data_IF_503677192717
#
_entry.id   IF_503677192717
#
_cell.length_a   1.000
_cell.length_b   1.000
_cell.length_c   1.000
_cell.angle_alpha   90.00
_cell.angle_beta   90.00
_cell.angle_gamma   90.00
#
_symmetry.space_group_name_H-M   'P 1'
#
loop_
_entity.id
_entity.type
_entity.pdbx_description
1 polymer ?
#
# COMPACT_ATOMS: atom_id res chain seq x y z
N UNK A 1 0.40 -12.33 23.89
CA UNK A 1 -0.78 -12.62 23.11
C UNK A 1 0.23 -12.31 21.43
N UNK A 2 0.75 -13.40 20.70
CA UNK A 2 1.52 -12.61 19.46
C UNK A 2 0.39 -12.31 18.21
N UNK A 3 1.21 -11.09 17.49
CA UNK A 3 0.17 -11.00 16.57
C UNK A 3 1.19 -10.74 14.86
N UNK A 4 0.75 -10.95 14.15
CA UNK A 4 1.38 -11.12 12.25
C UNK A 4 1.57 -9.41 12.40
N UNK A 5 2.88 -9.34 11.71
CA UNK A 5 3.70 -7.92 11.22
C UNK A 5 1.73 -7.14 10.31
N UNK A 6 1.46 -7.91 9.18
CA UNK A 6 0.97 -7.68 8.23
C UNK A 6 -0.91 -7.38 9.17
N UNK A 7 -1.39 -8.32 10.10
CA UNK A 7 -2.86 -8.34 10.99
C UNK A 7 -2.23 -6.74 11.95
N UNK A 8 -1.40 -6.60 12.05
CA UNK A 8 -0.86 -4.97 12.84
C UNK A 8 -1.00 -3.80 11.98
N UNK A 9 -0.35 -4.03 11.11
CA UNK A 9 0.08 -3.35 9.86
C UNK A 9 -1.94 -3.00 9.52
N UNK A 10 -2.15 -3.80 9.24
CA UNK A 10 -3.95 -3.51 8.87
C UNK A 10 -5.03 -3.28 9.41
N UNK A 11 -4.65 -3.11 10.64
CA UNK A 11 -5.36 -2.81 12.27
C UNK A 11 -5.04 -1.25 12.31
N UNK A 12 -3.75 -0.53 12.21
CA UNK A 12 -3.28 0.68 12.14
C UNK A 12 -3.74 1.51 10.50
N UNK A 13 -3.62 0.91 9.21
CA UNK A 13 -4.54 1.35 8.37
C UNK A 13 -5.90 1.73 8.76
N UNK A 14 -6.34 0.61 8.86
CA UNK A 14 -7.86 0.78 9.40
C UNK A 14 -8.13 2.20 10.24
N UNK A 15 -7.36 2.30 11.60
CA UNK A 15 -7.61 3.01 12.77
C UNK A 15 -7.23 4.43 11.77
N UNK A 16 -6.53 4.70 10.83
CA UNK A 16 -6.34 5.68 10.28
C UNK A 16 -7.47 5.99 8.92
N UNK A 17 -8.49 5.45 8.42
CA UNK A 17 -9.67 5.58 7.98
C UNK A 17 -9.30 5.33 6.55
N UNK A 18 -8.11 3.95 6.39
CA UNK A 18 -8.09 3.43 4.93
C UNK A 18 -8.83 2.29 5.01
N UNK A 19 -9.37 2.19 3.98
CA UNK A 19 -10.30 1.19 3.35
C UNK A 19 -9.52 0.07 2.40
N UNK A 20 -8.98 0.90 1.60
CA UNK A 20 -8.59 -0.09 0.09
C UNK A 20 -7.07 0.35 0.23
N UNK A 21 -6.21 -0.86 0.21
CA UNK A 21 -5.25 -0.56 -0.43
C UNK A 21 -4.25 -1.01 -1.67
N UNK A 22 -3.87 -0.01 -2.56
CA UNK A 22 -3.75 -0.23 -3.76
C UNK A 22 -2.54 -1.14 -3.74
N UNK A 23 -2.23 -1.74 -5.41
CA UNK A 23 -0.25 -2.46 -5.59
C UNK A 23 -0.85 -2.78 -6.32
N UNK A 24 0.57 -3.73 -6.80
CA UNK A 24 0.22 -4.69 -8.02
C UNK A 24 1.13 -5.57 -7.13
N UNK A 25 0.46 -7.12 -7.18
CA UNK A 25 1.19 -8.31 -6.90
C UNK A 25 2.45 -8.72 -7.28
N UNK A 26 3.01 -9.21 -6.44
CA UNK A 26 4.52 -9.50 -6.84
C UNK A 26 5.21 -10.56 -5.58
N UNK A 27 5.91 -11.37 -6.30
CA UNK A 27 6.54 -12.60 -5.58
C UNK A 27 6.87 -12.10 -3.74
N UNK A 28 7.23 -11.37 -3.43
CA UNK A 28 7.83 -10.84 -2.37
C UNK A 28 6.55 -10.16 -1.13
N UNK A 29 5.73 -9.80 -2.02
CA UNK A 29 4.26 -9.10 -1.15
C UNK A 29 2.96 -9.91 -1.29
N UNK A 30 2.94 -11.07 -1.78
CA UNK A 30 2.03 -11.93 -2.05
C UNK A 30 2.15 -12.71 -0.18
N UNK A 31 2.58 -12.87 0.53
CA UNK A 31 2.09 -13.43 2.21
C UNK A 31 1.62 -12.12 2.85
N UNK A 32 2.04 -11.01 2.39
CA UNK A 32 0.98 -9.58 2.93
C UNK A 32 0.07 -9.47 2.49
N UNK A 33 -0.22 -9.61 0.77
CA UNK A 33 -1.93 -9.16 0.15
C UNK A 33 -2.48 -10.48 1.39
N UNK A 34 -2.30 -11.95 1.13
CA UNK A 34 -3.34 -12.67 2.02
C UNK A 34 -3.45 -12.31 2.84
N UNK A 35 -3.00 -11.51 3.99
CA UNK A 35 -3.22 -10.87 5.00
C UNK A 35 -4.47 -10.01 4.90
N UNK A 36 -4.17 -8.97 3.97
CA UNK A 36 -4.88 -8.17 3.26
C UNK A 36 -6.30 -8.77 3.31
N UNK A 37 -6.29 -9.93 2.36
CA UNK A 37 -7.43 -10.43 1.74
C UNK A 37 -8.39 -11.28 3.11
N UNK A 38 -7.63 -11.84 3.98
CA UNK A 38 -8.20 -12.34 5.03
C UNK A 38 -8.52 -11.30 5.84
N UNK A 39 -8.73 -10.08 5.88
CA UNK A 39 -9.09 -9.09 7.09
C UNK A 39 -10.38 -8.35 5.94
N UNK A 40 -11.54 -8.12 7.34
CA UNK A 40 -12.79 -7.58 7.02
C UNK A 40 -12.51 -6.39 6.71
N UNK A 41 -11.59 -5.56 7.10
CA UNK A 41 -11.46 -4.39 7.27
C UNK A 41 -11.01 -3.63 6.14
N UNK A 42 -10.31 -3.96 5.18
CA UNK A 42 -9.22 -3.50 4.08
C UNK A 42 -9.74 -4.55 3.00
N UNK A 43 -9.46 -3.85 1.68
CA UNK A 43 -10.01 -4.58 0.36
C UNK A 43 -8.56 -4.00 -0.42
N UNK A 44 -7.54 -4.85 -1.71
CA UNK A 44 -6.79 -5.06 -1.97
C UNK A 44 -7.45 -4.27 -3.46
N UNK A 45 -6.40 -3.11 -3.96
CA UNK A 45 -7.77 -2.66 -5.20
C UNK A 45 -6.29 -2.96 -6.22
N UNK A 46 -6.03 -3.41 -7.13
CA UNK A 46 -4.76 -4.15 -8.38
C UNK A 46 -4.87 -2.78 -8.93
N UNK A 47 -3.83 -2.75 -9.43
CA UNK A 47 -3.37 -1.55 -11.05
C UNK A 47 -2.55 -2.25 -11.29
N UNK A 48 -2.34 -1.55 -12.70
CA UNK A 48 -1.77 -2.24 -13.83
C UNK A 48 -0.04 -2.53 -13.65
N UNK A 49 0.26 -0.85 -13.22
CA UNK A 49 1.75 -0.69 -12.15
C UNK A 49 1.87 0.26 -11.29
N UNK A 50 3.13 0.23 -10.62
CA UNK A 50 3.30 0.79 -9.49
C UNK A 50 3.05 2.32 -9.64
N UNK A 51 3.56 3.08 -10.43
CA UNK A 51 3.05 4.27 -10.70
C UNK A 51 1.78 4.44 -10.68
N UNK A 52 1.07 3.92 -10.79
CA UNK A 52 -0.20 4.01 -11.47
C UNK A 52 -0.72 3.56 -10.04
N UNK A 53 -0.89 2.44 -9.35
CA UNK A 53 -0.94 2.38 -7.72
C UNK A 53 -0.94 3.44 -6.81
N UNK A 54 0.50 4.35 -7.16
CA UNK A 54 0.99 5.33 -6.53
C UNK A 54 0.24 6.43 -6.84
N UNK A 55 0.08 6.96 -7.62
CA UNK A 55 -1.31 7.81 -8.43
C UNK A 55 -2.25 7.63 -8.16
N UNK A 56 -3.40 6.21 -8.16
CA UNK A 56 -3.94 5.89 -7.68
C UNK A 56 -4.71 6.30 -6.06
N UNK A 57 -3.54 5.48 -5.28
CA UNK A 57 -3.66 6.18 -4.06
C UNK A 57 -3.98 7.63 -3.59
N UNK A 58 -2.78 8.72 -4.34
CA UNK A 58 -2.65 10.32 -3.83
C UNK A 58 -4.37 10.45 -4.26
N UNK A 59 -5.15 10.15 -5.86
CA UNK A 59 -6.42 10.65 -5.33
C UNK A 59 -7.23 9.94 -4.67
N UNK A 60 -7.39 9.02 -3.87
CA UNK A 60 -8.00 8.47 -2.94
C UNK A 60 -7.60 9.15 -1.47
N UNK A 61 -6.08 9.41 -1.23
CA UNK A 61 -6.15 10.30 -0.06
C UNK A 61 -6.35 11.64 -0.11
N UNK A 62 -6.76 12.68 -1.32
CA UNK A 62 -7.07 13.68 -1.27
C UNK A 62 -8.80 13.06 -1.05
N UNK A 63 -9.03 12.73 -0.98
CA UNK A 63 -11.01 12.66 -0.41
C UNK A 63 -10.72 11.88 0.84
N UNK A 64 -10.05 11.09 1.24
CA UNK A 64 -10.11 10.22 2.50
C UNK A 64 -9.31 10.48 3.62
N UNK A 65 -8.33 11.63 3.58
CA UNK A 65 -7.44 11.95 3.98
C UNK A 65 -5.91 11.23 4.02
N UNK A 66 -6.23 10.18 4.00
CA UNK A 66 -4.67 8.99 3.72
C UNK A 66 -5.37 7.80 3.35
N UNK A 67 -3.97 7.57 2.44
CA UNK A 67 -4.04 6.23 1.43
C UNK A 67 -3.25 5.65 1.69
N UNK A 68 -3.04 4.24 1.59
CA UNK A 68 -1.90 3.56 1.00
C UNK A 68 -1.46 2.50 -0.32
N UNK A 69 -0.18 1.87 -0.27
CA UNK A 69 -0.49 1.51 -1.24
C UNK A 69 1.24 0.27 -0.94
N UNK A 70 1.22 -1.13 -1.97
CA UNK A 70 2.32 -2.18 -1.47
C UNK A 70 2.89 -2.33 -3.04
N UNK A 71 4.17 -2.28 -2.76
CA UNK A 71 4.90 -2.66 -3.78
C UNK A 71 5.82 -3.85 -3.84
N UNK A 72 6.57 -4.45 -4.61
CA UNK A 72 7.77 -5.44 -4.24
C UNK A 72 8.88 -4.92 -4.34
N UNK A 73 9.46 -5.01 -3.10
CA UNK A 73 10.89 -4.42 -3.33
C UNK A 73 11.75 -4.28 -4.38
N UNK A 74 12.26 -3.02 -4.63
CA UNK A 74 13.51 -2.67 -6.04
C UNK A 74 12.76 -2.60 -7.29
N UNK A 75 12.45 -3.44 -7.62
CA UNK A 75 11.60 -2.91 -9.24
C UNK A 75 10.61 -2.33 -9.05
N UNK A 76 9.65 -2.62 -8.39
CA UNK A 76 8.53 -1.66 -7.60
C UNK A 76 8.33 -0.39 -7.24
N UNK A 77 9.19 -0.59 -5.84
CA UNK A 77 9.59 0.55 -5.31
C UNK A 77 10.01 1.96 -6.26
N UNK A 78 10.61 1.63 -7.29
CA UNK A 78 11.48 2.93 -8.08
C UNK A 78 10.25 2.93 -9.48
N UNK A 79 9.21 2.15 -9.73
CA UNK A 79 8.14 2.03 -10.54
C UNK A 79 7.83 3.77 -9.96
N UNK A 80 6.93 3.38 -8.63
CA UNK A 80 6.41 4.11 -8.00
C UNK A 80 6.82 5.38 -7.33
N UNK A 81 7.84 5.97 -7.38
CA UNK A 81 8.83 6.96 -7.06
C UNK A 81 8.24 8.26 -7.13
N UNK A 82 8.22 8.52 -8.87
CA UNK A 82 7.80 9.46 -9.36
C UNK A 82 6.26 9.91 -8.90
N UNK A 83 5.38 8.76 -8.65
CA UNK A 83 3.84 9.06 -7.86
C UNK A 83 3.87 9.75 -6.88
N UNK A 84 4.88 8.97 -5.91
CA UNK A 84 5.51 9.15 -4.46
C UNK A 84 5.97 10.88 -4.10
N UNK A 85 7.02 11.18 -5.03
CA UNK A 85 7.31 12.65 -4.96
C UNK A 85 6.02 13.79 -5.98
N UNK A 86 5.55 13.26 -6.35
CA UNK A 86 3.71 14.42 -6.77
C UNK A 86 3.49 14.02 -5.75
N UNK A 87 3.10 13.51 -4.54
CA UNK A 87 2.04 13.00 -3.91
C UNK A 87 2.62 14.11 -2.67
N UNK A 88 4.04 13.98 -2.35
CA UNK A 88 5.04 14.84 -1.25
C UNK A 88 4.71 16.24 -1.72
N UNK A 89 5.14 16.69 -3.29
CA UNK A 89 4.72 18.23 -3.58
C UNK A 89 3.94 18.56 -3.38
N UNK A 90 2.37 17.96 -2.97
CA UNK A 90 0.99 18.48 -3.23
C UNK A 90 0.62 18.12 -1.64
N UNK A 91 1.42 17.76 -0.59
CA UNK A 91 1.17 17.75 0.71
C UNK A 91 0.27 16.57 1.08
N UNK A 92 -0.02 15.31 -0.05
CA UNK A 92 -0.89 14.33 0.00
C UNK A 92 -0.29 12.99 1.25
N UNK A 93 -1.55 12.46 2.23
CA UNK A 93 -0.52 11.85 3.11
C UNK A 93 -1.06 10.57 2.03
N UNK A 94 0.02 10.05 1.52
CA UNK A 94 0.18 8.46 1.09
C UNK A 94 1.37 7.60 2.15
N UNK A 95 1.04 6.27 2.39
CA UNK A 95 1.82 5.41 3.15
C UNK A 95 1.91 4.46 1.89
N UNK A 96 3.30 4.13 1.55
CA UNK A 96 4.10 3.44 0.50
C UNK A 96 4.70 2.15 1.37
N UNK A 97 4.38 0.76 1.63
CA UNK A 97 4.70 -0.31 1.68
C UNK A 97 5.84 -0.83 1.03
N UNK A 98 6.93 -0.90 1.30
CA UNK A 98 7.79 -1.75 0.40
C UNK A 98 7.69 -3.06 0.70
N UNK A 99 7.32 -4.50 0.12
CA UNK A 99 7.69 -5.72 1.25
C UNK A 99 8.84 -5.94 0.52
N UNK A 100 10.21 -6.51 1.66
CA UNK A 100 11.48 -7.47 1.46
C UNK A 100 11.14 -9.16 2.43
N UNK A 101 11.20 -9.55 1.08
CA UNK A 101 11.55 -10.86 1.55
C UNK A 101 13.00 -11.52 2.35
N UNK A 102 13.25 -11.74 3.33
CA UNK A 102 14.15 -12.63 3.90
C UNK A 102 15.46 -13.10 2.85
N UNK A 103 16.43 -12.65 2.38
CA UNK A 103 17.08 -13.91 1.53
C UNK A 103 18.04 -14.82 2.70
#
# INVERSE_FOLDING_TARGET
MKIQIGKFLNKRLKELGIQQVFGVPGDFNLSYLEQIEESDDLEFVGNCNELNAAYATDGYSRNKGFGAFVTTYGVGDLSAIGGIAGSYTENIAVIHISILQPM
#
